data_IF_834028993521
#
_entry.id   IF_834028993521
#
_cell.length_a   1.000
_cell.length_b   1.000
_cell.length_c   1.000
_cell.angle_alpha   90.00
_cell.angle_beta   90.00
_cell.angle_gamma   90.00
#
_symmetry.space_group_name_H-M   'P 1'
#
loop_
_entity.id
_entity.type
_entity.pdbx_description
1 polymer ?
#
# COMPACT_ATOMS: atom_id res chain seq x y z
N UNK A 1 18.38 4.47 -34.62
CA UNK A 1 18.30 4.79 -33.19
C UNK A 1 17.17 4.58 -32.33
N UNK A 2 17.23 3.69 -31.39
CA UNK A 2 15.82 2.75 -30.58
C UNK A 2 16.08 3.82 -29.81
N UNK A 3 14.87 4.35 -29.27
CA UNK A 3 14.49 4.87 -27.85
C UNK A 3 14.42 4.02 -26.74
N UNK A 4 15.16 3.33 -25.99
CA UNK A 4 14.69 2.95 -24.88
C UNK A 4 13.99 3.45 -24.16
N UNK A 5 12.37 3.02 -24.14
CA UNK A 5 11.56 3.33 -23.30
C UNK A 5 11.88 2.68 -21.76
N UNK A 6 12.51 3.47 -20.88
CA UNK A 6 12.83 3.87 -19.48
C UNK A 6 11.58 3.26 -18.53
N UNK A 7 11.09 2.33 -18.22
CA UNK A 7 9.78 2.30 -17.62
C UNK A 7 10.72 2.20 -16.35
N UNK A 8 10.07 3.58 -15.62
CA UNK A 8 10.36 3.67 -14.13
C UNK A 8 9.23 3.23 -13.42
N UNK A 9 9.27 1.81 -13.42
CA UNK A 9 8.22 1.47 -12.56
C UNK A 9 7.98 2.19 -11.22
N UNK A 10 7.17 2.84 -11.05
CA UNK A 10 7.12 3.15 -9.69
C UNK A 10 6.50 1.91 -9.00
N UNK A 11 7.55 1.74 -7.97
CA UNK A 11 6.78 0.54 -6.82
C UNK A 11 5.36 0.33 -7.06
N UNK A 12 5.18 -0.85 -7.00
CA UNK A 12 3.63 -1.59 -7.11
C UNK A 12 3.37 -1.46 -5.41
N UNK A 13 3.27 -0.32 -5.46
CA UNK A 13 2.28 -0.01 -3.62
C UNK A 13 1.59 -1.36 -3.54
N UNK A 14 2.05 -1.62 -2.36
CA UNK A 14 1.77 -3.51 -1.51
C UNK A 14 0.03 -2.84 -1.74
N UNK A 15 -0.90 -3.13 -2.59
CA UNK A 15 -2.50 -3.75 -2.63
C UNK A 15 -2.53 -5.22 -1.45
N UNK A 16 -1.70 -4.60 -0.36
CA UNK A 16 -3.00 -5.90 0.79
C UNK A 16 -4.17 -5.26 1.40
N UNK A 17 -5.13 -5.77 0.80
CA UNK A 17 -6.36 -5.78 0.75
C UNK A 17 -6.99 -4.19 0.40
N UNK A 18 -6.60 -3.80 -0.90
CA UNK A 18 -7.22 -2.76 -1.35
C UNK A 18 -7.31 -2.79 -2.65
N UNK A 19 -8.69 -2.13 -3.30
CA UNK A 19 -9.44 -2.91 -4.35
C UNK A 19 -8.90 -1.26 -5.39
N UNK A 20 -7.68 -2.04 -5.89
CA UNK A 20 -7.27 -0.80 -7.34
C UNK A 20 -8.48 0.00 -8.00
N UNK A 21 -8.92 0.70 -7.84
CA UNK A 21 -9.66 1.55 -8.80
C UNK A 21 -8.72 2.84 -9.31
N UNK A 22 -8.00 2.42 -10.41
CA UNK A 22 -7.44 3.40 -11.58
C UNK A 22 -8.93 4.37 -12.37
N UNK A 23 -9.12 5.43 -11.18
CA UNK A 23 -9.93 6.37 -12.04
C UNK A 23 -8.93 7.19 -12.56
N UNK A 24 -8.78 6.79 -14.28
CA UNK A 24 -8.38 7.66 -14.89
C UNK A 24 -8.94 9.06 -14.87
N UNK A 25 -8.29 10.69 -15.44
CA UNK A 25 -9.56 11.78 -15.35
C UNK A 25 -10.76 11.66 -16.25
N UNK A 26 -12.09 11.13 -15.82
CA UNK A 26 -12.75 11.17 -16.42
C UNK A 26 -13.45 13.02 -15.80
N UNK A 27 -13.61 13.46 -17.36
CA UNK A 27 -14.49 14.91 -17.15
C UNK A 27 -15.65 14.81 -16.78
N UNK A 28 -15.93 15.31 -15.50
CA UNK A 28 -17.06 15.49 -14.60
C UNK A 28 -17.51 16.86 -15.02
N UNK A 29 -18.03 17.53 -16.02
CA UNK A 29 -19.09 18.72 -16.08
C UNK A 29 -20.06 18.49 -15.10
N UNK A 30 -20.66 18.68 -14.38
CA UNK A 30 -21.66 18.61 -13.66
C UNK A 30 -21.91 20.16 -13.44
N UNK A 31 -22.92 21.31 -13.76
CA UNK A 31 -23.41 22.46 -13.84
C UNK A 31 -24.03 22.65 -12.46
N UNK A 32 -23.79 22.93 -11.51
CA UNK A 32 -24.62 23.30 -10.55
C UNK A 32 -25.25 25.01 -10.51
N UNK A 33 -26.27 25.31 -10.63
CA UNK A 33 -27.09 26.58 -11.10
C UNK A 33 -27.84 26.59 -9.72
N UNK A 34 -27.06 27.85 -8.65
CA UNK A 34 -27.67 28.47 -8.29
C UNK A 34 -28.00 28.17 -6.97
N UNK A 35 -27.30 28.62 -5.79
CA UNK A 35 -27.94 28.77 -4.22
C UNK A 35 -26.50 29.92 -4.38
N UNK A 36 -26.97 30.93 -3.41
CA UNK A 36 -26.41 32.56 -3.22
C UNK A 36 -26.70 31.91 -1.68
N UNK A 37 -25.54 31.60 -0.88
CA UNK A 37 -25.40 31.82 0.32
C UNK A 37 -24.18 32.79 0.60
N UNK A 38 -24.69 33.53 1.54
CA UNK A 38 -23.73 34.53 2.31
C UNK A 38 -22.87 33.89 2.98
N UNK A 39 -21.89 33.62 2.56
CA UNK A 39 -20.33 33.17 3.25
C UNK A 39 -20.07 34.10 4.33
N UNK A 40 -20.24 33.46 5.37
CA UNK A 40 -19.04 34.83 6.92
C UNK A 40 -17.88 34.04 6.59
N UNK A 41 -17.16 34.62 5.67
CA UNK A 41 -15.33 34.31 6.04
C UNK A 41 -14.86 34.17 7.35
N UNK A 42 -15.00 33.22 7.45
CA UNK A 42 -14.57 32.52 8.52
C UNK A 42 -12.80 32.91 7.61
N UNK A 43 -11.99 33.23 9.02
CA UNK A 43 -10.76 33.15 8.69
C UNK A 43 -9.84 31.83 9.08
N UNK A 44 -10.04 31.20 7.91
CA UNK A 44 -9.12 29.32 7.67
C UNK A 44 -8.26 29.72 8.36
N UNK A 45 -8.31 29.64 10.08
CA UNK A 45 -6.84 28.97 10.69
C UNK A 45 -6.09 27.77 10.23
N UNK A 46 -5.24 28.17 9.58
CA UNK A 46 -4.41 26.85 8.98
C UNK A 46 -4.25 25.93 9.88
N UNK A 47 -4.83 24.73 9.91
CA UNK A 47 -4.38 23.93 10.64
C UNK A 47 -3.19 23.66 10.90
N UNK A 48 -2.21 23.43 12.41
CA UNK A 48 -0.78 23.17 11.73
C UNK A 48 -0.50 21.71 10.99
N UNK A 49 0.31 21.83 9.98
CA UNK A 49 1.01 21.23 8.73
C UNK A 49 1.29 19.40 9.69
N UNK A 50 0.16 18.85 10.12
CA UNK A 50 0.39 17.64 10.81
C UNK A 50 1.91 16.29 9.90
N UNK A 51 2.77 16.25 10.34
CA UNK A 51 4.00 15.82 9.86
C UNK A 51 3.52 14.18 9.80
N UNK A 52 4.15 13.35 8.84
CA UNK A 52 3.81 11.93 9.17
C UNK A 52 4.73 11.51 9.99
N UNK A 53 4.45 10.25 10.79
CA UNK A 53 5.27 9.54 11.74
C UNK A 53 6.00 8.94 10.97
N UNK A 54 7.39 9.16 11.20
CA UNK A 54 8.36 8.53 10.59
C UNK A 54 9.25 7.66 11.46
N UNK A 55 9.03 7.40 12.24
CA UNK A 55 9.26 6.82 13.59
C UNK A 55 8.64 5.89 14.82
N UNK A 56 8.93 4.84 14.71
CA UNK A 56 8.18 3.92 15.75
C UNK A 56 8.87 2.92 16.29
N UNK A 57 7.94 3.31 18.19
CA UNK A 57 9.07 2.01 19.29
C UNK A 57 8.48 0.50 18.88
N UNK A 58 9.16 -0.08 17.88
CA UNK A 58 9.05 -1.23 17.80
C UNK A 58 9.78 -1.95 18.83
N UNK A 59 10.42 -1.36 19.43
CA UNK A 59 10.99 -2.25 21.44
C UNK A 59 9.72 -2.97 21.85
N UNK A 60 8.41 -1.82 21.51
CA UNK A 60 7.24 -2.10 22.79
C UNK A 60 6.54 -3.13 22.31
N UNK A 61 7.23 -3.98 20.94
CA UNK A 61 6.65 -4.61 20.40
C UNK A 61 6.56 -5.96 20.49
N UNK A 62 5.91 -7.41 20.90
CA UNK A 62 6.24 -8.23 20.91
C UNK A 62 5.73 -9.24 19.83
N UNK A 63 6.83 -9.32 18.55
CA UNK A 63 6.07 -9.66 16.89
C UNK A 63 5.62 -10.81 16.77
N UNK A 64 4.54 -11.32 16.02
CA UNK A 64 3.97 -12.33 15.42
C UNK A 64 4.14 -12.20 14.28
N UNK A 65 4.52 -13.86 13.35
CA UNK A 65 4.21 -13.83 12.06
C UNK A 65 2.72 -14.43 11.37
N UNK A 66 1.97 -14.25 12.66
CA UNK A 66 0.60 -14.59 12.35
C UNK A 66 -0.35 -13.59 13.06
N UNK A 67 -1.55 -13.71 12.82
CA UNK A 67 -2.74 -12.71 13.39
C UNK A 67 -3.46 -12.20 12.58
N UNK A 68 -4.50 -11.59 12.95
CA UNK A 68 -5.43 -10.79 12.17
C UNK A 68 -6.14 -9.72 12.75
N UNK A 69 -5.21 -8.46 11.88
CA UNK A 69 -6.04 -6.82 12.14
C UNK A 69 -7.15 -7.00 10.91
N UNK A 70 -7.91 -6.51 11.76
CA UNK A 70 -9.25 -6.35 10.64
C UNK A 70 -9.31 -6.09 9.31
N UNK A 71 -8.21 -5.27 8.74
CA UNK A 71 -8.14 -5.06 7.19
C UNK A 71 -6.97 -5.32 6.82
N UNK A 72 -5.99 -6.47 7.43
CA UNK A 72 -4.65 -7.18 6.99
C UNK A 72 -4.22 -8.29 7.30
N UNK A 73 -4.93 -9.39 7.19
CA UNK A 73 -4.86 -10.90 7.40
C UNK A 73 -3.54 -11.41 7.30
N UNK A 74 -2.90 -11.80 8.43
CA UNK A 74 -1.76 -12.31 8.05
C UNK A 74 -1.83 -14.17 8.54
N UNK A 75 -2.85 -14.53 8.14
CA UNK A 75 -2.73 -16.07 8.27
C UNK A 75 -2.04 -16.49 7.27
N UNK A 76 -1.31 -17.90 7.30
CA UNK A 76 -0.73 -18.75 6.23
C UNK A 76 -2.11 -19.30 5.88
N UNK A 77 -1.67 -19.51 3.77
CA UNK A 77 -2.95 -19.54 2.95
C UNK A 77 -3.90 -18.57 2.60
N UNK A 78 -4.12 -17.62 3.73
CA UNK A 78 -5.19 -16.39 3.09
C UNK A 78 -4.81 -16.06 1.87
N UNK A 79 -5.46 -15.85 0.79
CA UNK A 79 -5.04 -15.80 -0.60
C UNK A 79 -6.13 -14.09 -0.89
N UNK A 80 -5.47 -13.13 -1.64
CA UNK A 80 -6.18 -12.21 -2.51
C UNK A 80 -6.31 -12.26 -3.93
N UNK A 81 -7.08 -11.94 -4.50
CA UNK A 81 -6.77 -11.79 -6.20
C UNK A 81 -7.41 -10.40 -6.68
N UNK A 82 -6.63 -9.49 -6.74
CA UNK A 82 -7.13 -8.44 -7.55
C UNK A 82 -6.81 -8.40 -9.08
N UNK A 83 -7.84 -7.60 -9.78
CA UNK A 83 -7.41 -7.10 -11.37
C UNK A 83 -7.89 -5.51 -11.69
N UNK A 84 -7.22 -5.21 -12.26
CA UNK A 84 -6.67 -3.78 -12.29
C UNK A 84 -6.14 -3.20 -14.00
N UNK A 85 -5.82 -2.42 -13.72
CA UNK A 85 -4.96 -1.66 -15.23
C UNK A 85 -3.96 -0.46 -14.57
N UNK A 86 -2.77 -1.14 -15.27
CA UNK A 86 -1.53 0.15 -14.58
C UNK A 86 -1.22 0.07 -16.12
N UNK A 87 -0.53 1.96 -16.09
CA UNK A 87 -0.26 1.99 -17.52
C UNK A 87 -0.63 1.68 -18.43
N UNK A 88 -2.18 1.60 -18.87
CA UNK A 88 -2.62 0.68 -19.95
C UNK A 88 -2.91 -0.63 -19.98
N UNK A 89 -1.77 -1.71 -19.20
CA UNK A 89 -1.59 -2.53 -19.19
C UNK A 89 -2.97 -3.45 -18.04
N UNK A 90 -3.37 -4.54 -18.50
CA UNK A 90 -4.56 -5.45 -17.48
C UNK A 90 -3.18 -6.13 -16.82
N UNK A 91 -3.92 -6.46 -15.47
CA UNK A 91 -3.32 -6.85 -14.49
C UNK A 91 -3.74 -7.76 -13.79
N UNK A 92 -3.49 -8.97 -13.42
CA UNK A 92 -4.17 -9.46 -11.96
C UNK A 92 -2.80 -9.80 -11.46
N UNK A 93 -3.22 -9.50 -10.24
CA UNK A 93 -2.13 -9.79 -8.74
C UNK A 93 -2.86 -10.46 -7.98
N UNK A 94 -1.94 -11.30 -7.39
CA UNK A 94 -2.06 -12.39 -6.56
C UNK A 94 -1.42 -12.54 -5.25
N UNK A 95 -2.12 -11.63 -4.25
CA UNK A 95 -1.90 -11.88 -2.32
C UNK A 95 -1.49 -13.02 -2.48
N UNK A 96 -0.23 -13.64 -1.83
CA UNK A 96 -0.41 -14.85 -1.04
C UNK A 96 0.46 -14.94 0.52
N UNK A 97 -0.61 -15.09 1.94
CA UNK A 97 0.08 -15.19 2.35
C UNK A 97 1.14 -16.60 3.21
N UNK A 98 2.32 -16.80 2.96
CA UNK A 98 3.00 -18.04 2.54
C UNK A 98 3.22 -18.61 4.00
N UNK A 99 3.85 -19.90 3.69
CA UNK A 99 4.24 -20.46 5.18
C UNK A 99 5.43 -20.29 5.55
N UNK A 100 6.57 -19.04 4.65
CA UNK A 100 8.29 -18.71 4.73
C UNK A 100 7.95 -17.75 5.92
N UNK A 101 8.98 -17.64 6.22
CA UNK A 101 9.47 -16.33 7.06
C UNK A 101 10.80 -16.26 7.32
N UNK A 102 10.96 -15.01 7.33
CA UNK A 102 12.43 -14.24 7.07
C UNK A 102 12.56 -13.27 8.28
N UNK A 103 13.97 -13.45 8.72
CA UNK A 103 14.95 -12.64 10.14
C UNK A 103 15.09 -11.42 9.21
N UNK A 104 14.75 -10.36 10.10
CA UNK A 104 15.18 -8.95 9.37
C UNK A 104 15.98 -8.21 10.61
N UNK A 105 16.80 -7.24 10.02
CA UNK A 105 16.95 -6.10 11.18
C UNK A 105 17.48 -6.54 12.76
N UNK A 106 16.76 -6.40 13.59
CA UNK A 106 17.44 -6.82 14.66
C UNK A 106 16.64 -7.67 15.26
N UNK A 107 16.88 -8.92 14.29
CA UNK A 107 16.47 -10.16 14.79
C UNK A 107 14.84 -10.60 14.76
N UNK A 108 13.92 -9.81 14.55
CA UNK A 108 12.53 -9.75 13.75
C UNK A 108 12.36 -10.80 12.82
N UNK A 109 11.50 -11.68 13.38
CA UNK A 109 11.41 -12.83 12.59
C UNK A 109 9.19 -12.53 11.68
N UNK A 110 9.54 -11.99 10.57
CA UNK A 110 8.79 -11.97 9.48
C UNK A 110 8.00 -13.01 9.00
N UNK A 111 6.61 -12.72 8.30
CA UNK A 111 6.10 -13.57 7.36
C UNK A 111 6.30 -13.17 6.58
N UNK A 112 6.32 -13.86 5.37
CA UNK A 112 6.54 -13.68 3.73
C UNK A 112 5.00 -13.26 3.22
N UNK A 113 4.81 -12.45 2.60
CA UNK A 113 3.24 -12.36 1.69
C UNK A 113 4.59 -12.47 0.33
N UNK A 114 3.54 -13.16 -1.00
CA UNK A 114 4.03 -13.21 -2.06
C UNK A 114 3.12 -12.46 -2.86
N UNK A 115 3.18 -11.17 -3.49
CA UNK A 115 2.73 -11.40 -4.34
C UNK A 115 3.27 -11.35 -5.87
N UNK A 116 2.59 -11.82 -6.42
CA UNK A 116 1.98 -12.14 -7.97
C UNK A 116 1.74 -11.22 -8.94
N UNK A 117 2.52 -10.65 -9.58
CA UNK A 117 1.96 -10.05 -10.83
C UNK A 117 2.08 -10.78 -12.15
N UNK A 118 0.73 -10.45 -13.24
CA UNK A 118 0.59 -11.27 -14.03
C UNK A 118 -0.24 -10.03 -15.42
N UNK A 119 0.36 -10.07 -16.56
CA UNK A 119 -0.54 -9.20 -17.75
C UNK A 119 -1.95 -10.44 -17.82
N UNK A 120 -2.82 -10.05 -17.67
CA UNK A 120 -4.28 -10.76 -17.64
C UNK A 120 -4.33 -10.95 -19.45
N UNK A 121 -4.12 -10.55 -20.34
CA UNK A 121 -4.15 -10.68 -21.56
C UNK A 121 -3.25 -12.00 -22.11
N UNK A 122 -2.30 -11.78 -22.07
CA UNK A 122 -1.00 -12.33 -22.28
C UNK A 122 -0.59 -13.98 -21.28
N UNK A 123 -0.59 -13.33 -19.98
CA UNK A 123 -0.57 -14.21 -19.22
C UNK A 123 0.96 -14.77 -18.55
N UNK A 124 1.91 -13.30 -19.26
CA UNK A 124 3.23 -13.28 -19.01
C UNK A 124 2.88 -12.74 -17.44
N UNK A 125 4.44 -12.92 -16.99
CA UNK A 125 4.84 -12.67 -15.43
C UNK A 125 5.46 -11.55 -15.72
N UNK A 126 4.91 -10.51 -14.62
CA UNK A 126 5.27 -9.22 -14.67
C UNK A 126 6.44 -9.13 -13.31
N UNK A 127 5.93 -9.53 -12.08
CA UNK A 127 6.71 -9.28 -10.77
C UNK A 127 6.27 -10.31 -10.26
N UNK A 128 7.41 -10.85 -9.40
CA UNK A 128 7.00 -11.57 -8.01
C UNK A 128 7.76 -10.99 -6.85
N UNK A 129 6.65 -10.55 -5.89
CA UNK A 129 7.55 -9.51 -4.39
C UNK A 129 7.05 -10.71 -3.35
N UNK A 130 7.98 -10.77 -2.46
CA UNK A 130 8.13 -11.01 -1.07
C UNK A 130 7.77 -10.16 -0.09
N UNK A 131 7.19 -9.81 0.25
CA UNK A 131 7.09 -8.98 1.22
C UNK A 131 6.57 -8.97 3.06
N UNK A 132 7.39 -8.93 3.57
CA UNK A 132 7.72 -9.39 4.99
C UNK A 132 7.02 -8.48 6.21
N UNK A 133 5.79 -9.09 6.51
CA UNK A 133 5.18 -8.04 7.66
C UNK A 133 5.40 -8.76 8.90
N UNK A 134 5.17 -8.48 10.14
CA UNK A 134 4.73 -8.43 11.61
C UNK A 134 3.40 -8.06 12.45
N UNK A 135 3.13 -8.35 13.10
CA UNK A 135 1.88 -8.14 14.13
C UNK A 135 2.49 -7.72 15.19
N UNK A 136 2.27 -6.70 15.29
CA UNK A 136 2.40 -6.48 17.28
C UNK A 136 1.58 -6.76 17.60
N UNK A 137 1.46 -7.88 18.97
CA UNK A 137 0.53 -8.07 19.81
C UNK A 137 -0.14 -7.29 21.05
N UNK A 138 0.89 -6.20 21.00
CA UNK A 138 0.26 -5.53 22.31
C UNK A 138 -0.72 -4.07 21.49
N UNK A 139 -0.58 -4.07 19.81
CA UNK A 139 -1.48 -3.32 19.49
C UNK A 139 -2.59 -3.71 18.37
N UNK A 140 -2.02 -4.63 17.46
CA UNK A 140 -2.48 -5.42 16.31
C UNK A 140 -2.13 -4.86 15.37
N UNK A 141 -0.85 -3.90 15.40
CA UNK A 141 -0.43 -3.45 14.25
C UNK A 141 0.04 -4.02 13.33
N UNK A 142 0.45 -3.99 12.06
CA UNK A 142 1.31 -4.32 11.28
C UNK A 142 2.34 -3.70 11.11
N UNK A 143 3.57 -3.85 10.62
CA UNK A 143 4.72 -3.50 10.21
C UNK A 143 5.51 -4.17 9.18
N UNK A 144 5.51 -3.31 8.08
CA UNK A 144 6.37 -3.51 6.88
C UNK A 144 8.29 -3.03 6.95
N UNK A 145 8.55 -4.51 7.27
CA UNK A 145 9.99 -4.71 7.46
C UNK A 145 10.65 -4.80 6.38
N UNK A 146 10.33 -4.95 5.05
CA UNK A 146 11.12 -5.00 3.51
C UNK A 146 10.32 -6.39 2.66
N UNK A 147 10.95 -6.09 1.68
CA UNK A 147 10.70 -7.18 0.21
C UNK A 147 11.98 -7.78 -0.29
N UNK A 148 11.65 -8.55 -1.09
CA UNK A 148 12.34 -8.58 -2.21
C UNK A 148 11.84 -9.05 -3.51
N UNK A 149 12.01 -8.36 -4.56
CA UNK A 149 11.45 -7.93 -5.91
C UNK A 149 11.92 -8.36 -6.61
N UNK A 150 11.11 -9.42 -7.97
CA UNK A 150 12.12 -9.87 -8.90
C UNK A 150 11.28 -9.65 -10.24
N UNK A 151 11.99 -8.52 -11.18
CA UNK A 151 10.73 -8.48 -11.93
C UNK A 151 11.54 -9.18 -12.97
N UNK A 152 10.41 -9.63 -13.85
CA UNK A 152 10.42 -10.13 -14.93
C UNK A 152 10.11 -9.89 -16.70
N UNK A 153 10.86 -10.24 -17.55
CA UNK A 153 10.73 -9.57 -19.03
C UNK A 153 10.89 -11.02 -20.06
N UNK A 154 9.90 -11.29 -20.41
CA UNK A 154 10.47 -12.96 -21.55
C UNK A 154 10.35 -13.82 -20.34
N UNK A 155 9.76 -13.91 -19.25
CA UNK A 155 9.44 -15.48 -18.57
C UNK A 155 10.93 -15.70 -17.93
N UNK A 156 11.93 -14.54 -17.71
CA UNK A 156 12.86 -14.16 -17.00
C UNK A 156 13.13 -13.32 -16.29
N UNK A 157 13.81 -13.12 -14.42
CA UNK A 157 13.98 -12.23 -13.76
C UNK A 157 15.10 -11.39 -14.58
N UNK A 158 15.15 -10.22 -14.88
CA UNK A 158 16.00 -9.14 -15.16
C UNK A 158 16.60 -7.90 -14.23
N UNK A 159 16.14 -7.86 -13.27
CA UNK A 159 16.37 -7.37 -12.14
C UNK A 159 15.58 -6.87 -10.76
N UNK A 160 16.22 -6.59 -9.51
CA UNK A 160 15.48 -6.53 -8.35
C UNK A 160 15.12 -5.01 -7.55
N UNK A 161 14.73 -4.40 -8.49
CA UNK A 161 14.63 -2.70 -8.40
C UNK A 161 13.66 -3.03 -7.32
N UNK A 162 13.34 -2.23 -6.33
CA UNK A 162 12.19 -1.76 -5.43
C UNK A 162 12.84 -2.69 -4.10
N UNK A 163 13.76 -3.40 -4.38
CA UNK A 163 14.15 -4.37 -3.15
C UNK A 163 14.80 -3.67 -1.94
N UNK A 164 13.94 -4.02 -0.86
CA UNK A 164 14.69 -3.48 0.57
C UNK A 164 14.53 -3.95 1.54
N UNK A 165 15.43 -4.19 2.90
CA UNK A 165 15.17 -5.23 4.03
C UNK A 165 15.42 -3.66 5.26
N UNK A 166 14.83 -3.79 6.28
CA UNK A 166 14.72 -3.28 7.66
C UNK A 166 16.06 -3.68 8.09
N UNK A 167 16.87 -2.26 8.88
CA UNK A 167 18.33 -2.35 9.18
C UNK A 167 19.42 -2.19 7.77
N UNK A 168 19.46 -2.24 6.94
CA UNK A 168 20.09 -2.22 5.85
C UNK A 168 20.15 -1.05 4.85
N UNK A 169 21.30 -0.21 4.65
CA UNK A 169 21.02 0.85 3.58
C UNK A 169 20.23 1.88 4.41
N UNK A 170 20.29 2.14 5.72
CA UNK A 170 19.83 3.25 6.65
C UNK A 170 17.96 2.83 6.60
N UNK A 171 17.18 1.64 5.62
CA UNK A 171 15.86 1.44 5.36
C UNK A 171 15.10 1.51 6.96
N UNK A 172 14.24 1.71 6.99
CA UNK A 172 13.51 1.50 8.79
C UNK A 172 12.17 0.93 8.14
N UNK A 173 11.57 -0.18 8.87
CA UNK A 173 10.51 -0.54 8.83
C UNK A 173 9.27 0.94 9.20
N UNK A 174 8.24 0.55 8.26
CA UNK A 174 7.17 1.21 8.66
C UNK A 174 5.84 0.95 9.16
N UNK A 175 4.90 1.37 9.37
CA UNK A 175 3.47 1.07 9.77
C UNK A 175 2.35 0.99 8.02
N UNK A 176 2.31 -0.33 8.58
CA UNK A 176 1.32 -0.63 7.12
C UNK A 176 -0.07 -0.57 7.03
N UNK A 177 -0.21 -1.23 8.27
CA UNK A 177 -1.38 -1.12 8.87
C UNK A 177 -1.91 -1.14 10.17
N UNK A 178 -2.41 0.01 11.00
CA UNK A 178 -2.48 0.69 12.24
C UNK A 178 -3.58 -0.74 13.20
N UNK A 179 -3.69 -0.90 14.35
CA UNK A 179 -4.39 -2.10 14.61
C UNK A 179 -5.63 -1.07 15.41
N UNK A 180 -5.40 0.28 15.21
CA UNK A 180 -6.48 1.44 15.87
C UNK A 180 -6.51 2.42 14.65
N UNK A 181 -7.28 2.21 13.95
CA UNK A 181 -7.93 3.28 12.69
C UNK A 181 -8.09 4.79 13.15
N UNK A 182 -7.57 5.75 13.16
CA UNK A 182 -7.92 6.85 13.29
C UNK A 182 -8.16 7.63 12.07
N UNK A 183 -9.24 8.71 11.88
CA UNK A 183 -9.12 9.55 11.14
C UNK A 183 -8.70 10.56 11.35
N UNK A 184 -7.32 10.99 9.88
CA UNK A 184 -6.55 12.02 9.85
C UNK A 184 -5.04 11.21 10.40
N UNK A 185 -4.73 10.04 10.67
CA UNK A 185 -3.66 9.63 11.51
C UNK A 185 -3.00 9.78 10.05
N UNK A 186 -1.04 10.01 10.05
CA UNK A 186 -0.93 10.21 9.29
C UNK A 186 0.59 9.60 9.35
N UNK A 187 1.66 8.75 8.78
CA UNK A 187 2.63 7.63 8.97
C UNK A 187 3.17 7.14 7.90
N UNK A 188 4.69 6.61 7.81
CA UNK A 188 5.02 5.85 6.73
C UNK A 188 5.19 4.80 6.90
N UNK A 189 4.42 4.10 5.57
CA UNK A 189 4.96 2.70 5.24
C UNK A 189 5.70 2.21 5.46
N UNK A 190 7.03 2.46 4.49
CA UNK A 190 8.34 2.45 4.74
C UNK A 190 9.07 3.39 4.82
N UNK A 191 10.67 3.26 4.95
CA UNK A 191 11.40 4.48 4.78
C UNK A 191 12.94 3.66 4.47
N UNK A 192 13.04 3.33 3.09
CA UNK A 192 14.28 3.21 2.30
C UNK A 192 14.51 4.37 1.11
N UNK A 193 14.99 5.25 1.54
CA UNK A 193 15.85 6.04 1.10
C UNK A 193 16.11 5.38 0.10
N UNK A 194 16.14 6.36 -1.24
CA UNK A 194 16.16 5.99 -2.74
C UNK A 194 15.35 5.04 -3.02
N UNK A 195 15.03 3.87 -2.85
CA UNK A 195 14.28 2.74 -2.91
C UNK A 195 12.63 3.14 -2.53
N UNK A 196 12.01 2.88 -1.62
CA UNK A 196 10.43 3.18 -1.17
C UNK A 196 10.70 4.43 0.00
N UNK A 197 9.77 5.16 -0.16
CA UNK A 197 9.41 5.98 0.77
C UNK A 197 7.85 6.83 0.28
N UNK A 198 7.09 5.93 0.96
CA UNK A 198 5.95 5.53 0.86
C UNK A 198 4.72 5.91 2.10
N UNK A 199 4.03 6.37 2.19
CA UNK A 199 3.19 7.47 3.11
C UNK A 199 1.50 7.05 3.10
N UNK A 200 1.24 7.23 4.08
CA UNK A 200 -0.42 6.83 4.01
C UNK A 200 -0.79 7.99 5.00
N UNK A 201 -2.32 8.51 4.89
CA UNK A 201 -3.17 9.06 5.38
C UNK A 201 -4.25 8.52 5.65
N UNK A 202 -5.52 8.50 6.32
CA UNK A 202 -6.26 7.57 6.58
C UNK A 202 -7.45 9.33 6.76
N UNK A 203 -7.88 9.37 5.49
CA UNK A 203 -8.99 9.62 5.39
C UNK A 203 -10.66 9.71 5.06
N UNK A 204 -10.78 8.55 5.23
CA UNK A 204 -12.19 8.19 5.30
C UNK A 204 -12.40 7.00 6.53
N UNK A 205 -13.41 6.98 6.76
CA UNK A 205 -13.90 5.42 8.08
C UNK A 205 -15.50 5.16 7.78
N UNK A 206 -16.00 4.20 7.82
CA UNK A 206 -17.45 3.46 7.95
C UNK A 206 -17.44 3.85 6.12
N UNK A 207 -16.69 4.05 5.55
CA UNK A 207 -17.52 3.75 4.15
C UNK A 207 -18.05 2.33 3.18
N UNK A 208 -18.55 2.76 2.50
CA UNK A 208 -18.75 1.64 1.60
C UNK A 208 -18.34 1.61 -0.26
N UNK A 209 -17.75 0.42 -0.38
CA UNK A 209 -16.84 0.33 -1.77
C UNK A 209 -17.67 -0.99 -2.28
N UNK A 210 -18.17 -0.41 -3.81
CA UNK A 210 -19.04 -1.25 -4.52
C UNK A 210 -18.30 -1.95 -5.53
N UNK A 211 -18.14 -2.89 -5.79
CA UNK A 211 -16.47 -3.57 -6.87
C UNK A 211 -17.49 -4.68 -7.57
N UNK A 212 -16.41 -5.11 -8.49
CA UNK A 212 -16.98 -6.12 -8.91
C UNK A 212 -17.64 -7.75 -8.81
N UNK A 213 -16.03 -7.97 -7.27
CA UNK A 213 -16.30 -8.54 -5.98
C UNK A 213 -17.75 -8.86 -5.13
N UNK A 214 -18.28 -7.60 -4.92
CA UNK A 214 -19.22 -7.19 -4.40
C UNK A 214 -19.23 -6.14 -3.46
N UNK A 215 -20.42 -5.69 -2.92
CA UNK A 215 -20.70 -4.52 -1.61
C UNK A 215 -20.17 -4.81 -0.44
N UNK A 216 -18.92 -3.56 0.03
CA UNK A 216 -18.46 -3.54 1.62
C UNK A 216 -18.74 -2.60 2.24
N UNK A 217 -19.26 -3.06 3.46
CA UNK A 217 -19.10 -1.85 4.46
C UNK A 217 -18.15 -1.83 5.42
N UNK A 218 -17.96 -0.62 6.53
CA UNK A 218 -16.73 -0.39 6.75
C UNK A 218 -15.72 -0.39 6.51
N UNK A 219 -15.51 0.09 5.40
CA UNK A 219 -14.31 0.19 4.42
C UNK A 219 -13.95 1.47 5.16
N UNK A 220 -12.52 1.58 5.46
CA UNK A 220 -11.38 2.78 5.61
C UNK A 220 -10.83 2.99 4.18
N UNK A 221 -10.94 4.22 3.94
CA UNK A 221 -10.22 4.99 2.96
C UNK A 221 -8.61 5.62 3.45
N UNK A 222 -7.94 5.15 2.21
CA UNK A 222 -6.79 5.46 2.85
C UNK A 222 -5.65 6.90 1.32
N UNK A 223 -5.46 7.51 1.98
CA UNK A 223 -4.27 8.35 0.27
C UNK A 223 -2.72 7.87 1.23
N UNK A 224 -2.54 7.62 -0.08
CA UNK A 224 -1.40 7.20 -0.16
C UNK A 224 -0.12 8.22 -1.34
N UNK A 225 1.07 8.53 -0.89
CA UNK A 225 2.38 9.40 -1.52
C UNK A 225 3.53 8.86 -1.74
N UNK A 226 4.60 9.24 -1.72
CA UNK A 226 5.97 8.99 -2.00
C UNK A 226 6.65 9.79 -1.72
N UNK A 227 7.76 10.30 -1.34
CA UNK A 227 8.79 10.92 -1.24
C UNK A 227 9.57 11.07 -2.26
N UNK A 228 9.38 9.85 -3.01
CA UNK A 228 10.39 9.60 -4.31
C UNK A 228 9.51 10.32 -5.58
N UNK A 229 8.03 10.86 -5.55
CA UNK A 229 6.90 11.14 -6.42
C UNK A 229 6.58 11.92 -6.51
N UNK A 230 6.20 12.76 -7.59
CA UNK A 230 5.78 14.23 -7.19
C UNK A 230 4.27 14.06 -6.35
N UNK A 231 4.22 14.98 -5.55
CA UNK A 231 2.47 14.93 -4.81
C UNK A 231 1.05 14.66 -5.91
N UNK A 232 1.37 15.08 -7.08
CA UNK A 232 0.51 14.87 -8.01
C UNK A 232 0.07 13.37 -8.04
N UNK A 233 0.79 12.07 -7.50
CA UNK A 233 0.55 10.85 -8.22
C UNK A 233 0.39 10.02 -6.77
N UNK A 234 -0.97 11.12 -5.69
CA UNK A 234 -1.49 10.42 -4.66
C UNK A 234 -2.22 9.31 -5.20
N UNK A 235 -2.46 8.41 -4.30
CA UNK A 235 -3.35 6.68 -4.58
C UNK A 235 -4.38 7.17 -3.75
N UNK A 236 -5.65 6.71 -3.70
CA UNK A 236 -6.77 6.29 -2.81
C UNK A 236 -7.14 5.21 -2.96
N UNK A 237 -6.86 4.60 -1.63
CA UNK A 237 -7.10 2.86 -1.27
C UNK A 237 -8.22 2.73 -0.44
N UNK A 238 -9.13 1.69 -0.40
CA UNK A 238 -10.21 0.98 0.23
C UNK A 238 -9.81 0.07 0.38
N UNK A 239 -9.88 -0.14 2.18
CA UNK A 239 -10.04 -1.72 2.84
C UNK A 239 -11.03 -1.98 3.40
N UNK A 240 -11.57 -3.18 3.21
CA UNK A 240 -12.69 -3.54 3.94
C UNK A 240 -12.38 -4.79 4.86
N UNK A 241 -13.08 -4.56 5.87
CA UNK A 241 -12.52 -5.65 6.60
C UNK A 241 -12.28 -7.11 6.10
N UNK A 242 -11.66 -7.60 6.98
CA UNK A 242 -11.59 -9.32 6.52
C UNK A 242 -11.18 -9.90 5.11
N UNK A 243 -10.59 -8.58 4.63
CA UNK A 243 -9.94 -9.05 3.21
C UNK A 243 -8.55 -8.23 3.13
#
# INVERSE_FOLDING_TARGET
METKLVFALGTVTLLIGGLLFVIGPGLYNEQLTGMSINSAIATSKTSPDVKFTDSFNLKNCTFSTTGTNPYLILQPGYQLVFKGVEDNEPLNVTSTVTNQTKVVGDGIVTRAVEEKTVNSDTGDLVEITHDYFAICKENNSVFYFGEDVDNYENGKVVDHEGSWLHGSNNARAGLIMPGIVLIGSKYYQEIAPDVAMDKSEIVGLNETANVSAGSFTDVIHMKETSDLEPATTAEENLHAPGI
#
